data_IF_061809087371
#
_entry.id   IF_061809087371
#
_cell.length_a   1.000
_cell.length_b   1.000
_cell.length_c   1.000
_cell.angle_alpha   90.00
_cell.angle_beta   90.00
_cell.angle_gamma   90.00
#
_symmetry.space_group_name_H-M   'P 1'
#
loop_
_entity.id
_entity.type
_entity.pdbx_description
1 polymer ?
#
# COMPACT_ATOMS: atom_id res chain seq x y z
N UNK A 1 21.21 8.45 -10.94
CA UNK A 1 21.13 6.97 -11.13
C UNK A 1 20.27 6.53 -9.87
N UNK A 2 20.55 6.66 -8.64
CA UNK A 2 20.09 6.28 -7.26
C UNK A 2 19.09 7.27 -6.63
N UNK A 3 18.72 8.32 -7.62
CA UNK A 3 17.54 9.07 -6.74
C UNK A 3 16.54 8.55 -7.54
N UNK A 4 16.73 8.14 -8.90
CA UNK A 4 15.23 8.11 -9.69
C UNK A 4 15.11 6.84 -9.12
N UNK A 5 15.97 5.73 -8.63
CA UNK A 5 15.21 4.51 -8.09
C UNK A 5 14.43 4.64 -6.48
N UNK A 6 14.86 6.00 -6.09
CA UNK A 6 14.87 5.76 -4.73
C UNK A 6 13.05 6.10 -4.72
N UNK A 7 13.57 7.49 -5.58
CA UNK A 7 11.83 8.18 -6.48
C UNK A 7 10.80 7.24 -6.72
N UNK A 8 11.34 6.13 -7.40
CA UNK A 8 10.22 4.96 -8.31
C UNK A 8 10.30 4.53 -6.86
N UNK A 9 10.69 4.12 -5.80
CA UNK A 9 10.38 2.83 -4.59
C UNK A 9 9.72 3.97 -3.39
N UNK A 10 9.80 5.00 -3.68
CA UNK A 10 9.10 6.23 -2.85
C UNK A 10 7.75 5.73 -3.25
N UNK A 11 7.51 6.13 -5.05
CA UNK A 11 5.95 6.05 -5.81
C UNK A 11 4.87 4.59 -5.37
N UNK A 12 5.98 3.60 -5.54
CA UNK A 12 5.48 2.39 -5.45
C UNK A 12 4.57 1.75 -3.96
N UNK A 13 6.03 2.32 -3.15
CA UNK A 13 5.31 1.85 -1.27
C UNK A 13 4.52 3.07 -1.21
N UNK A 14 4.26 4.36 -1.10
CA UNK A 14 3.85 5.38 -1.18
C UNK A 14 2.35 5.30 -1.55
N UNK A 15 2.29 4.73 -2.91
CA UNK A 15 0.82 4.45 -3.47
C UNK A 15 0.32 3.09 -2.79
N UNK A 16 0.82 2.16 -2.46
CA UNK A 16 0.55 1.00 -1.94
C UNK A 16 -0.07 1.40 -0.18
N UNK A 17 0.41 1.95 0.26
CA UNK A 17 0.00 2.71 1.95
C UNK A 17 -1.37 3.72 1.83
N UNK A 18 -1.72 4.60 0.17
CA UNK A 18 -2.46 5.34 0.57
C UNK A 18 -3.99 4.18 -0.25
N UNK A 19 -3.66 2.98 -1.05
CA UNK A 19 -4.42 2.52 -1.12
C UNK A 19 -5.19 1.67 0.03
N UNK A 20 -4.42 1.33 0.60
CA UNK A 20 -4.37 0.46 2.11
C UNK A 20 -5.15 1.64 3.17
N UNK A 21 -4.91 2.59 3.06
CA UNK A 21 -5.38 3.41 3.82
C UNK A 21 -6.94 3.94 3.46
N UNK A 22 -7.08 4.05 1.96
CA UNK A 22 -8.49 4.59 1.40
C UNK A 22 -9.62 3.69 1.43
N UNK A 23 -8.88 1.94 1.52
CA UNK A 23 -9.47 0.51 2.08
C UNK A 23 -10.09 0.59 3.46
N UNK A 24 -9.30 0.98 4.12
CA UNK A 24 -9.72 0.91 5.59
C UNK A 24 -10.44 1.70 5.90
N UNK A 25 -10.28 3.04 5.06
CA UNK A 25 -11.42 4.48 5.38
C UNK A 25 -12.43 4.12 4.94
N UNK A 26 -12.55 3.19 3.76
CA UNK A 26 -13.39 2.83 3.24
C UNK A 26 -14.60 1.40 3.79
N UNK A 27 -13.53 0.74 5.32
CA UNK A 27 -13.84 -0.22 5.74
C UNK A 27 -14.93 0.26 7.25
N UNK A 28 -14.34 1.54 7.82
CA UNK A 28 -14.59 2.20 9.11
C UNK A 28 -15.66 2.71 8.90
N UNK A 29 -15.34 4.07 7.99
CA UNK A 29 -15.43 5.41 7.88
C UNK A 29 -17.26 4.95 7.22
N UNK A 30 -16.73 4.46 5.86
CA UNK A 30 -17.77 4.02 4.73
C UNK A 30 -19.06 3.15 5.12
N UNK A 31 -18.60 2.28 5.94
CA UNK A 31 -19.18 0.60 6.28
C UNK A 31 -18.97 -0.12 4.85
N UNK A 32 -18.32 0.14 4.29
CA UNK A 32 -18.34 -1.38 3.21
C UNK A 32 -17.42 -2.51 4.18
N UNK A 33 -18.49 -3.22 3.93
CA UNK A 33 -18.09 -4.45 4.43
C UNK A 33 -16.75 -5.35 2.94
N UNK A 34 -15.51 -5.56 3.23
CA UNK A 34 -14.65 -5.99 2.49
C UNK A 34 -14.93 -7.34 1.83
N UNK A 35 -15.01 -7.73 0.54
CA UNK A 35 -15.23 -9.16 -0.01
C UNK A 35 -13.45 -9.66 -0.28
N UNK A 36 -13.99 -10.93 -0.32
CA UNK A 36 -12.77 -11.99 0.14
C UNK A 36 -11.66 -11.57 -0.93
N UNK A 37 -11.72 -10.96 -2.27
CA UNK A 37 -10.54 -10.63 -3.00
C UNK A 37 -9.79 -9.44 -2.18
N UNK A 38 -10.74 -8.30 -1.65
CA UNK A 38 -10.02 -6.80 -1.23
C UNK A 38 -9.41 -7.81 0.06
N UNK A 39 -9.36 -8.39 0.69
CA UNK A 39 -8.56 -8.94 1.66
C UNK A 39 -7.29 -9.54 1.17
N UNK A 40 -7.83 -10.64 0.06
CA UNK A 40 -6.22 -11.04 -0.82
C UNK A 40 -6.00 -9.64 -1.40
N UNK A 41 -5.71 -8.82 -1.93
CA UNK A 41 -5.08 -7.35 -2.32
C UNK A 41 -4.86 -7.02 -1.16
N UNK A 42 -4.84 -6.55 0.04
CA UNK A 42 -4.76 -6.17 1.11
C UNK A 42 -3.18 -6.29 1.80
N UNK A 43 -2.60 -8.07 1.37
CA UNK A 43 -1.24 -8.51 1.93
C UNK A 43 -0.51 -7.87 1.17
N UNK A 44 -0.60 -8.26 -0.51
CA UNK A 44 0.41 -7.62 -1.41
C UNK A 44 0.54 -6.07 -1.02
N UNK A 45 -0.29 -5.48 -1.06
CA UNK A 45 -0.14 -3.62 -0.90
C UNK A 45 0.45 -3.61 0.63
N UNK A 46 0.14 -4.65 1.76
CA UNK A 46 1.03 -4.60 2.82
C UNK A 46 2.74 -5.00 2.69
N UNK A 47 2.72 -5.78 1.86
CA UNK A 47 3.93 -6.70 2.02
C UNK A 47 4.61 -5.45 0.56
N UNK A 48 4.01 -4.67 -0.10
CA UNK A 48 5.25 -3.82 -1.05
C UNK A 48 5.13 -2.69 -0.03
N UNK A 49 4.62 -2.13 0.64
CA UNK A 49 4.90 -1.18 1.94
C UNK A 49 6.02 -1.35 2.59
N UNK A 50 6.02 -3.09 3.75
CA UNK A 50 7.52 -3.29 4.28
C UNK A 50 8.43 -3.06 2.84
N UNK A 51 8.64 -3.97 2.11
CA UNK A 51 9.68 -3.95 1.20
C UNK A 51 10.20 -2.95 1.00
N UNK A 52 9.22 -1.87 0.63
CA UNK A 52 9.70 -0.71 -0.23
C UNK A 52 10.06 0.12 0.91
N UNK A 53 9.51 0.29 2.18
CA UNK A 53 10.39 0.67 3.73
C UNK A 53 11.91 0.06 3.75
N UNK A 54 12.24 -0.97 3.33
CA UNK A 54 13.12 -1.77 4.05
C UNK A 54 14.32 -1.63 2.64
N UNK A 55 13.89 -1.11 1.71
CA UNK A 55 14.67 -0.81 0.75
C UNK A 55 15.00 0.47 0.95
N UNK A 56 14.43 1.59 1.17
CA UNK A 56 14.78 3.20 1.72
C UNK A 56 15.33 2.82 2.45
N UNK A 57 15.31 2.75 3.71
CA UNK A 57 16.23 1.92 4.61
C UNK A 57 17.72 1.99 4.70
#
# INVERSE_FOLDING_TARGET
MTDLRKFLILIAAGGSAAVLLGAIGSQYIGGLAPCHLCILQRWPHAAAVLIGALALA
#
